data_IF_494821122257
#
_entry.id   IF_494821122257
#
_cell.length_a   1.000
_cell.length_b   1.000
_cell.length_c   1.000
_cell.angle_alpha   90.00
_cell.angle_beta   90.00
_cell.angle_gamma   90.00
#
_symmetry.space_group_name_H-M   'P 1'
#
loop_
_entity.id
_entity.type
_entity.pdbx_description
1 polymer ?
#
# COMPACT_ATOMS: atom_id res chain seq x y z
N UNK A 1 -27.03 -10.11 -10.43
CA UNK A 1 -25.63 -9.85 -9.57
C UNK A 1 -24.75 -8.86 -10.37
N UNK A 2 -25.06 -8.83 -11.76
CA UNK A 2 -23.60 -8.57 -12.96
C UNK A 2 -23.70 -7.18 -12.40
N UNK A 3 -24.77 -6.41 -12.10
CA UNK A 3 -25.24 -5.13 -11.71
C UNK A 3 -24.68 -4.64 -10.49
N UNK A 4 -23.98 -4.67 -9.58
CA UNK A 4 -23.86 -4.61 -8.37
C UNK A 4 -22.52 -3.93 -7.97
N UNK A 5 -22.34 -2.74 -8.20
CA UNK A 5 -21.21 -1.92 -7.80
C UNK A 5 -20.44 -2.82 -7.11
N UNK A 6 -20.61 -2.89 -6.03
CA UNK A 6 -19.92 -3.50 -4.97
C UNK A 6 -19.42 -4.75 -5.22
N UNK A 7 -20.00 -5.77 -6.32
CA UNK A 7 -19.34 -6.57 -6.81
C UNK A 7 -18.31 -6.28 -7.61
N UNK A 8 -18.38 -5.37 -8.73
CA UNK A 8 -17.90 -5.15 -9.69
C UNK A 8 -16.81 -4.12 -8.95
N UNK A 9 -16.29 -3.54 -8.35
CA UNK A 9 -15.56 -2.74 -7.32
C UNK A 9 -14.58 -4.05 -6.67
N UNK A 10 -15.10 -5.32 -6.41
CA UNK A 10 -14.27 -6.72 -5.66
C UNK A 10 -13.58 -7.24 -6.33
N UNK A 11 -14.38 -7.31 -7.95
CA UNK A 11 -13.50 -7.91 -9.16
C UNK A 11 -12.56 -7.38 -9.63
N UNK A 12 -12.74 -5.77 -9.51
CA UNK A 12 -11.65 -4.93 -9.89
C UNK A 12 -10.24 -4.75 -9.31
N UNK A 13 -10.60 -4.92 -7.77
CA UNK A 13 -9.61 -5.63 -7.01
C UNK A 13 -8.86 -6.26 -6.81
N UNK A 14 -9.92 -6.88 -7.09
CA UNK A 14 -8.88 -8.64 -7.09
C UNK A 14 -7.83 -8.56 -8.25
N UNK A 15 -8.57 -8.37 -9.21
CA UNK A 15 -8.21 -8.72 -11.04
C UNK A 15 -6.61 -7.39 -11.08
N UNK A 16 -6.62 -6.08 -10.44
CA UNK A 16 -5.71 -5.36 -10.54
C UNK A 16 -4.63 -5.86 -9.73
N UNK A 17 -5.19 -6.83 -8.06
CA UNK A 17 -4.47 -7.17 -7.61
C UNK A 17 -3.25 -8.14 -8.11
N UNK A 18 -4.02 -9.13 -8.46
CA UNK A 18 -3.53 -10.39 -9.68
C UNK A 18 -2.32 -9.62 -10.50
N UNK A 19 -2.93 -8.48 -11.62
CA UNK A 19 -1.82 -8.03 -12.36
C UNK A 19 -0.60 -7.82 -11.69
N UNK A 20 -0.83 -7.26 -10.78
CA UNK A 20 0.51 -6.90 -9.89
C UNK A 20 1.45 -7.42 -9.24
N UNK A 21 0.94 -8.92 -8.88
CA UNK A 21 1.32 -9.77 -8.12
C UNK A 21 2.74 -10.48 -8.49
N UNK A 22 2.99 -10.49 -9.88
CA UNK A 22 4.18 -11.12 -10.59
C UNK A 22 4.45 -12.34 -10.04
N UNK A 23 3.48 -13.07 -9.85
CA UNK A 23 3.88 -14.63 -9.09
C UNK A 23 4.06 -14.78 -8.02
N UNK A 24 4.06 -14.06 -7.41
CA UNK A 24 4.44 -13.49 -5.71
C UNK A 24 3.17 -13.88 -4.53
N UNK A 25 1.99 -13.57 -5.01
CA UNK A 25 1.10 -13.97 -4.11
C UNK A 25 -0.18 -13.88 -5.51
N UNK A 26 -1.68 -14.76 -4.97
CA UNK A 26 -2.38 -14.52 -5.80
C UNK A 26 -3.84 -14.35 -4.64
N UNK A 27 -4.58 -13.11 -5.35
CA UNK A 27 -5.98 -12.56 -4.42
C UNK A 27 -7.11 -13.79 -5.27
N UNK A 28 -7.83 -14.00 -4.12
CA UNK A 28 -8.93 -14.44 -4.67
C UNK A 28 -9.98 -14.34 -3.83
N UNK A 29 -11.37 -14.36 -4.06
CA UNK A 29 -12.99 -14.02 -3.44
C UNK A 29 -12.79 -15.07 -2.33
N UNK A 30 -13.07 -15.00 -1.26
CA UNK A 30 -13.36 -16.21 -0.29
C UNK A 30 -14.50 -15.37 0.51
N UNK A 31 -15.40 -16.70 0.17
CA UNK A 31 -17.31 -16.48 0.94
C UNK A 31 -17.41 -16.78 2.67
N UNK A 32 -16.21 -17.33 2.79
CA UNK A 32 -16.28 -17.95 4.20
C UNK A 32 -15.34 -16.98 4.86
N UNK A 33 -14.53 -15.94 4.50
CA UNK A 33 -14.29 -15.12 5.26
C UNK A 33 -14.84 -14.23 6.43
N UNK A 34 -15.19 -13.77 7.26
CA UNK A 34 -15.69 -13.35 7.89
C UNK A 34 -14.52 -12.73 8.91
N UNK A 35 -14.81 -11.01 9.31
CA UNK A 35 -14.18 -10.53 10.30
C UNK A 35 -14.90 -10.05 10.96
N UNK A 36 -14.63 -10.13 12.48
CA UNK A 36 -15.48 -9.77 13.82
C UNK A 36 -15.40 -8.42 14.31
N UNK A 37 -14.87 -7.25 13.46
CA UNK A 37 -14.73 -5.28 13.65
C UNK A 37 -16.25 -5.16 12.79
N UNK A 38 -16.59 -4.92 13.57
CA UNK A 38 -17.77 -3.95 13.32
C UNK A 38 -17.46 -2.46 12.69
N UNK A 39 -16.50 -2.12 12.24
CA UNK A 39 -16.21 -0.79 11.83
C UNK A 39 -15.66 -0.35 10.49
N UNK A 40 -15.94 -1.91 9.27
CA UNK A 40 -15.50 -2.01 7.72
C UNK A 40 -16.82 -1.50 7.27
N UNK A 41 -17.04 -1.11 5.93
CA UNK A 41 -17.63 -0.47 5.04
C UNK A 41 -17.27 -0.92 3.87
N UNK A 42 -16.47 -1.46 3.33
CA UNK A 42 -16.46 -2.01 2.19
C UNK A 42 -15.33 -3.58 2.28
N UNK A 43 -14.75 -3.84 1.45
CA UNK A 43 -13.70 -4.57 1.02
C UNK A 43 -12.66 -5.26 2.52
N UNK A 44 -12.56 -6.00 3.00
CA UNK A 44 -11.82 -6.63 3.52
C UNK A 44 -10.67 -8.14 3.32
N UNK A 45 -9.48 -8.07 3.60
CA UNK A 45 -8.70 -8.77 3.14
C UNK A 45 -8.04 -9.66 4.63
N UNK A 46 -7.87 -10.87 4.25
CA UNK A 46 -6.09 -11.40 5.04
C UNK A 46 -5.40 -12.02 4.10
N UNK A 47 -4.21 -11.56 4.57
CA UNK A 47 -3.21 -12.28 3.87
C UNK A 47 -2.46 -13.51 4.34
N UNK A 48 -2.50 -14.95 3.53
CA UNK A 48 -1.96 -15.90 4.08
C UNK A 48 -0.76 -16.03 3.94
N UNK A 49 0.22 -16.84 4.57
CA UNK A 49 1.25 -17.75 4.02
C UNK A 49 1.22 -19.10 4.32
N UNK A 50 1.59 -19.68 2.84
CA UNK A 50 0.98 -21.07 2.94
C UNK A 50 2.25 -21.90 3.23
N UNK A 51 3.26 -22.02 3.72
CA UNK A 51 3.95 -22.87 4.64
C UNK A 51 3.51 -22.48 5.87
N UNK A 52 3.06 -21.76 6.17
CA UNK A 52 2.79 -21.42 7.99
C UNK A 52 1.40 -21.83 7.91
N UNK A 53 0.52 -21.52 7.37
CA UNK A 53 -1.10 -22.40 7.27
C UNK A 53 -1.81 -21.44 8.67
N UNK A 54 -1.18 -20.16 8.22
CA UNK A 54 -1.70 -18.99 9.45
C UNK A 54 -1.72 -17.52 8.53
N UNK A 55 -3.08 -16.53 9.21
CA UNK A 55 -3.15 -15.28 8.80
C UNK A 55 -1.56 -14.58 8.96
N UNK A 56 -0.90 -13.65 8.08
CA UNK A 56 0.16 -13.20 8.94
C UNK A 56 -0.25 -11.48 8.85
N UNK A 57 -1.32 -11.02 8.20
CA UNK A 57 -1.71 -9.81 8.03
C UNK A 57 -3.06 -9.72 7.67
N UNK A 58 -3.97 -8.83 7.73
CA UNK A 58 -5.15 -8.48 7.92
C UNK A 58 -6.04 -7.40 7.62
N UNK A 59 -6.62 -6.55 7.28
CA UNK A 59 -7.09 -5.54 6.90
C UNK A 59 -8.61 -5.32 6.13
N UNK A 60 -9.10 -3.99 5.55
CA UNK A 60 -10.16 -3.61 5.20
C UNK A 60 -10.62 -1.88 5.73
N UNK A 61 -11.55 -1.76 4.72
CA UNK A 61 -11.69 -0.56 3.89
C UNK A 61 -12.79 0.03 5.04
N UNK A 62 -12.60 1.32 5.88
CA UNK A 62 -13.28 2.00 7.18
C UNK A 62 -13.28 3.48 6.57
N UNK A 63 -14.64 3.66 5.81
CA UNK A 63 -15.13 5.27 5.74
C UNK A 63 -15.13 5.94 6.40
N UNK A 64 -16.09 5.67 7.82
CA UNK A 64 -16.95 5.96 9.10
C UNK A 64 -15.67 6.54 10.37
N UNK A 65 -14.58 5.37 10.48
CA UNK A 65 -14.16 5.68 11.10
C UNK A 65 -13.29 6.77 12.13
N UNK A 66 -12.48 7.18 10.66
CA UNK A 66 -11.72 8.73 11.37
C UNK A 66 -12.85 10.06 10.98
N UNK A 67 -13.75 9.78 11.01
CA UNK A 67 -14.75 10.88 11.17
C UNK A 67 -15.18 11.01 12.43
N UNK A 68 -15.15 9.74 13.19
CA UNK A 68 -16.22 10.14 14.70
C UNK A 68 -14.59 10.91 15.38
N UNK A 69 -13.58 10.99 14.79
CA UNK A 69 -12.63 11.82 15.58
C UNK A 69 -12.54 13.19 15.44
N UNK A 70 -12.11 13.62 13.56
CA UNK A 70 -12.13 14.40 12.66
C UNK A 70 -13.30 15.64 12.99
N UNK A 71 -14.43 15.19 12.89
CA UNK A 71 -16.48 15.18 12.34
C UNK A 71 -16.04 15.54 10.48
N UNK A 72 -15.39 14.54 9.89
CA UNK A 72 -15.41 14.75 8.73
C UNK A 72 -15.11 13.15 8.16
N UNK A 73 -16.06 13.03 7.02
CA UNK A 73 -16.05 11.77 6.66
C UNK A 73 -14.83 11.16 5.97
N UNK A 74 -13.97 10.61 5.89
CA UNK A 74 -12.92 10.33 5.20
C UNK A 74 -13.00 8.89 4.86
N UNK A 75 -12.80 8.40 3.72
CA UNK A 75 -12.41 6.78 3.88
C UNK A 75 -10.94 6.67 3.97
N UNK A 76 -11.08 5.57 4.54
CA UNK A 76 -9.43 5.05 4.15
C UNK A 76 -9.62 3.25 4.72
N UNK A 77 -8.47 3.19 4.44
CA UNK A 77 -8.38 1.29 4.07
C UNK A 77 -6.73 1.48 5.00
N UNK A 78 -7.18 0.30 6.07
CA UNK A 78 -6.12 -0.14 7.15
C UNK A 78 -5.42 -1.37 7.07
N UNK A 79 -4.80 -1.71 7.68
CA UNK A 79 -3.96 -3.59 7.46
C UNK A 79 -3.37 -3.40 9.00
N UNK A 80 -3.43 -4.38 9.05
CA UNK A 80 -2.38 -4.89 10.77
C UNK A 80 -1.49 -6.37 9.71
N UNK A 81 -0.40 -6.42 11.06
CA UNK A 81 0.60 -7.25 10.10
C UNK A 81 0.60 -7.97 11.97
N UNK A 82 1.04 -9.61 11.69
CA UNK A 82 1.27 -10.23 12.79
C UNK A 82 2.70 -9.95 12.83
N UNK A 83 3.73 -9.25 13.71
CA UNK A 83 4.68 -9.28 13.74
C UNK A 83 5.50 -10.04 14.23
N UNK A 84 5.28 -10.81 15.31
CA UNK A 84 5.35 -12.26 15.76
C UNK A 84 5.54 -13.65 14.77
N UNK A 85 4.77 -13.63 13.80
CA UNK A 85 4.26 -14.41 13.00
C UNK A 85 5.67 -14.10 11.89
N UNK A 86 5.58 -12.78 11.04
CA UNK A 86 6.37 -12.05 10.43
C UNK A 86 7.92 -12.18 10.74
N UNK A 87 8.41 -12.45 11.85
CA UNK A 87 9.50 -12.04 12.32
C UNK A 87 10.03 -13.89 12.19
N UNK A 88 9.11 -14.96 12.75
CA UNK A 88 9.37 -15.92 12.96
C UNK A 88 10.25 -16.45 11.60
N UNK A 89 8.95 -16.12 10.89
CA UNK A 89 9.41 -16.99 9.25
C UNK A 89 10.89 -16.41 8.35
N UNK A 90 10.84 -14.85 8.81
CA UNK A 90 12.03 -13.86 8.55
C UNK A 90 13.43 -14.68 9.19
N UNK A 91 13.13 -14.98 10.40
CA UNK A 91 14.46 -15.59 10.96
C UNK A 91 14.31 -17.03 11.09
N UNK A 92 13.13 -18.19 10.15
CA UNK A 92 13.98 -19.08 10.06
C UNK A 92 14.18 -19.10 8.59
N UNK A 93 13.86 -18.31 7.15
CA UNK A 93 14.60 -18.18 6.20
C UNK A 93 15.83 -16.92 6.25
N UNK A 94 16.19 -16.44 7.30
CA UNK A 94 17.67 -15.73 7.17
C UNK A 94 17.95 -14.49 6.39
N UNK A 95 16.44 -14.06 5.95
CA UNK A 95 16.29 -12.97 5.54
C UNK A 95 15.81 -11.69 6.12
N UNK A 96 16.80 -11.64 7.21
CA UNK A 96 17.18 -9.77 8.07
C UNK A 96 18.24 -9.41 7.64
N UNK A 97 18.04 -8.75 6.56
CA UNK A 97 19.17 -7.56 6.45
C UNK A 97 18.57 -6.46 6.72
N UNK A 98 19.29 -5.42 7.16
CA UNK A 98 19.25 -3.98 7.65
C UNK A 98 19.89 -3.28 6.70
N UNK A 99 19.45 -2.94 5.55
CA UNK A 99 20.36 -1.88 5.21
C UNK A 99 19.72 -0.50 4.95
N UNK A 100 20.53 0.44 5.41
CA UNK A 100 19.97 1.79 5.55
C UNK A 100 20.07 2.60 4.20
N UNK A 101 18.76 2.34 3.68
CA UNK A 101 18.16 2.76 2.39
C UNK A 101 17.65 4.72 2.30
N UNK A 102 18.09 5.59 1.57
CA UNK A 102 17.63 6.59 1.67
C UNK A 102 15.86 6.60 1.46
N UNK A 103 15.37 7.56 2.54
CA UNK A 103 13.85 7.40 1.80
C UNK A 103 13.16 8.74 0.34
N UNK A 104 12.45 8.35 0.08
CA UNK A 104 12.30 8.83 -1.31
C UNK A 104 10.72 8.75 -1.58
N UNK A 105 10.22 9.58 -1.98
CA UNK A 105 8.84 10.28 -2.70
C UNK A 105 8.57 9.64 -3.95
N UNK A 106 7.65 8.38 -4.52
CA UNK A 106 7.76 9.00 -5.88
C UNK A 106 5.72 9.27 -6.31
N UNK A 107 5.92 10.45 -6.66
CA UNK A 107 4.61 11.41 -7.43
C UNK A 107 4.09 11.09 -8.32
N UNK A 108 3.05 10.27 -8.55
CA UNK A 108 2.60 10.17 -9.50
C UNK A 108 0.53 11.15 -9.85
N UNK A 109 0.43 10.75 -10.90
CA UNK A 109 -1.57 11.37 -11.22
C UNK A 109 -2.09 9.96 -10.93
N UNK A 110 -3.27 9.71 -10.69
CA UNK A 110 -4.35 9.33 -10.10
C UNK A 110 -4.44 8.03 -10.92
N UNK A 111 -4.70 8.51 -12.15
CA UNK A 111 -4.92 7.28 -13.71
C UNK A 111 -3.58 6.34 -13.75
N UNK A 112 -1.95 7.14 -13.14
CA UNK A 112 -1.10 5.86 -13.27
C UNK A 112 -1.01 5.14 -12.48
N UNK A 113 -1.88 4.59 -11.39
CA UNK A 113 -1.29 4.20 -10.02
C UNK A 113 -0.76 2.78 -10.20
N UNK A 114 -1.47 2.20 -11.56
CA UNK A 114 -0.68 0.75 -11.57
C UNK A 114 0.65 1.01 -12.08
N UNK A 115 0.93 1.55 -12.85
CA UNK A 115 2.15 1.60 -13.21
C UNK A 115 3.43 2.45 -11.99
N UNK A 116 2.86 3.48 -11.51
CA UNK A 116 3.52 3.73 -10.47
C UNK A 116 3.85 2.90 -9.58
N UNK A 117 2.64 1.62 -8.84
CA UNK A 117 3.25 1.00 -7.92
C UNK A 117 4.51 -0.26 -8.99
N UNK A 118 4.37 -0.94 -9.98
CA UNK A 118 5.53 -1.48 -10.95
C UNK A 118 6.50 -0.53 -10.48
N UNK A 119 6.85 0.99 -11.01
CA UNK A 119 7.91 1.19 -11.03
C UNK A 119 8.81 1.53 -9.95
N UNK A 120 7.71 2.32 -8.68
CA UNK A 120 7.79 1.60 -7.15
C UNK A 120 8.79 0.44 -6.69
N UNK A 121 8.21 -0.81 -7.12
CA UNK A 121 8.91 -2.20 -6.84
C UNK A 121 10.48 -1.97 -7.38
N UNK A 122 10.69 -1.40 -8.34
CA UNK A 122 12.28 -0.75 -8.59
C UNK A 122 13.26 -0.26 -7.73
N UNK A 123 12.49 0.97 -8.00
CA UNK A 123 12.69 1.88 -6.87
C UNK A 123 12.97 1.46 -5.11
N UNK A 124 12.49 0.45 -4.71
CA UNK A 124 12.95 -0.28 -3.43
C UNK A 124 13.92 -0.82 -3.55
N UNK A 125 14.75 -1.48 -4.62
CA UNK A 125 15.78 -1.83 -4.71
C UNK A 125 16.97 -1.10 -3.91
N UNK A 126 16.69 0.09 -4.38
CA UNK A 126 17.49 1.30 -4.05
C UNK A 126 17.15 1.87 -2.61
N UNK A 127 16.05 2.12 -2.30
CA UNK A 127 14.98 3.44 -1.71
C UNK A 127 14.36 2.74 -0.82
N UNK A 128 13.91 3.68 0.19
CA UNK A 128 12.70 3.74 0.90
C UNK A 128 11.84 4.29 0.16
N UNK A 129 10.80 3.30 -0.57
CA UNK A 129 10.19 4.25 -1.56
C UNK A 129 8.49 4.53 -1.15
N UNK A 130 8.10 5.66 -0.38
CA UNK A 130 6.41 6.05 -0.78
C UNK A 130 5.82 6.12 -1.64
N UNK A 131 4.45 6.22 -2.05
CA UNK A 131 3.52 6.88 -3.05
C UNK A 131 3.11 8.25 -2.94
N UNK A 132 2.85 8.83 -3.37
CA UNK A 132 1.90 10.11 -3.17
C UNK A 132 1.18 10.53 -4.56
N UNK A 133 -0.61 10.86 -4.53
CA UNK A 133 -0.55 11.47 -5.31
C UNK A 133 -0.32 12.85 -5.82
N UNK A 134 -0.37 13.06 -6.82
CA UNK A 134 0.21 14.62 -7.06
C UNK A 134 -0.57 15.42 -6.64
N UNK A 135 -0.26 16.13 -5.66
CA UNK A 135 -0.97 17.86 -5.26
C UNK A 135 -1.18 19.12 -5.95
N UNK A 136 -2.09 19.48 -5.64
CA UNK A 136 -2.06 20.65 -6.73
C UNK A 136 -0.96 22.09 -6.48
N UNK A 137 -0.46 21.45 -5.19
CA UNK A 137 0.50 22.59 -4.66
C UNK A 137 1.85 22.06 -4.77
N UNK A 138 2.42 21.27 -5.63
CA UNK A 138 3.64 20.48 -5.62
C UNK A 138 4.38 21.25 -4.55
N UNK A 139 5.08 22.21 -4.84
CA UNK A 139 6.52 22.87 -4.17
C UNK A 139 6.22 23.50 -2.75
N UNK A 140 4.94 23.80 -2.20
CA UNK A 140 4.73 23.78 -0.83
C UNK A 140 4.76 22.03 -0.14
N UNK A 141 4.07 21.10 -1.09
CA UNK A 141 3.90 19.78 -0.84
C UNK A 141 5.65 19.12 -0.80
N UNK A 142 6.71 19.17 -1.30
CA UNK A 142 8.19 18.84 -1.32
C UNK A 142 8.71 19.19 0.33
N UNK A 143 8.60 20.18 0.36
CA UNK A 143 8.82 21.21 1.49
C UNK A 143 8.48 20.58 2.84
N UNK A 144 7.53 19.90 2.71
CA UNK A 144 6.44 19.24 3.94
C UNK A 144 7.28 17.53 3.97
N UNK A 145 7.72 17.53 2.42
CA UNK A 145 8.76 15.63 2.73
C UNK A 145 9.87 16.08 3.46
N UNK A 146 10.39 17.10 2.83
CA UNK A 146 11.83 17.47 3.53
C UNK A 146 11.90 17.27 4.71
N UNK A 147 10.84 18.43 5.67
CA UNK A 147 11.10 18.35 7.16
C UNK A 147 10.13 17.24 7.46
N UNK A 148 9.47 15.94 6.72
CA UNK A 148 9.44 15.13 7.36
C UNK A 148 10.45 13.90 7.26
N UNK A 149 11.61 14.03 6.78
CA UNK A 149 12.64 13.41 6.83
C UNK A 149 12.70 12.67 5.55
N UNK A 150 11.97 13.24 4.28
CA UNK A 150 12.72 12.29 3.76
C UNK A 150 13.93 12.97 2.58
N UNK A 151 14.72 11.85 2.33
CA UNK A 151 15.62 12.46 1.11
C UNK A 151 15.67 13.17 -0.17
N UNK A 152 14.53 12.87 -0.95
CA UNK A 152 14.25 13.16 -2.10
C UNK A 152 12.83 12.60 -2.72
N UNK A 153 12.89 13.12 -3.88
CA UNK A 153 11.54 12.46 -4.12
C UNK A 153 11.59 12.36 -6.42
N UNK A 154 10.38 11.77 -6.73
CA UNK A 154 10.59 11.35 -7.85
C UNK A 154 9.45 11.62 -8.41
N UNK A 155 8.82 12.51 -9.71
CA UNK A 155 7.56 12.89 -10.46
C UNK A 155 7.51 11.88 -11.20
N UNK A 156 6.91 10.73 -11.48
CA UNK A 156 6.59 9.62 -12.35
C UNK A 156 5.89 10.07 -13.69
N UNK A 157 6.97 9.51 -14.87
CA UNK A 157 6.17 9.98 -15.88
C UNK A 157 7.28 11.17 -16.46
N UNK A 158 8.04 11.84 -15.60
CA UNK A 158 8.32 13.16 -15.72
C UNK A 158 9.59 13.34 -15.35
N UNK A 159 10.23 13.03 -14.51
CA UNK A 159 11.55 12.77 -14.21
C UNK A 159 11.82 11.36 -14.23
N UNK A 160 13.25 11.63 -14.76
CA UNK A 160 14.17 10.28 -15.44
C UNK A 160 14.65 9.35 -13.80
N UNK A 161 15.12 10.38 -13.22
CA UNK A 161 15.62 9.62 -11.75
C UNK A 161 15.33 10.34 -10.29
N UNK A 162 15.58 10.09 -9.31
CA UNK A 162 14.74 10.55 -8.10
C UNK A 162 15.92 12.00 -7.61
N UNK A 163 15.19 12.97 -7.38
CA UNK A 163 15.85 13.96 -7.03
C UNK A 163 16.27 14.18 -5.70
N UNK A 164 17.31 14.27 -4.79
CA UNK A 164 17.76 14.57 -3.52
C UNK A 164 17.41 16.37 -3.45
N UNK A 165 16.65 16.05 -2.38
CA UNK A 165 17.08 17.17 -1.39
C UNK A 165 18.03 17.71 -0.95
N UNK A 166 18.17 19.40 -0.86
CA UNK A 166 19.35 19.70 -0.87
C UNK A 166 19.52 20.03 0.54
N UNK A 167 20.53 19.60 1.15
CA UNK A 167 21.08 19.48 2.40
C UNK A 167 22.02 21.15 2.51
#
# INVERSE_FOLDING_TARGET
>A
CKDNEYVASLAHIIDTSNALADGKYTAEYDMTFVRGQGYYTGTVFEVEYLDFNSSIACGGRYDNLIGKFLKEQIPAVGFSIGFERIYSILMEKEAYKTEKHKKVVLIYEEDQIADAIRYAENLRKTYKTALYIKPKKLGKFLNKLEEQGFDGFQVFGRDEEVRMFGK
#
